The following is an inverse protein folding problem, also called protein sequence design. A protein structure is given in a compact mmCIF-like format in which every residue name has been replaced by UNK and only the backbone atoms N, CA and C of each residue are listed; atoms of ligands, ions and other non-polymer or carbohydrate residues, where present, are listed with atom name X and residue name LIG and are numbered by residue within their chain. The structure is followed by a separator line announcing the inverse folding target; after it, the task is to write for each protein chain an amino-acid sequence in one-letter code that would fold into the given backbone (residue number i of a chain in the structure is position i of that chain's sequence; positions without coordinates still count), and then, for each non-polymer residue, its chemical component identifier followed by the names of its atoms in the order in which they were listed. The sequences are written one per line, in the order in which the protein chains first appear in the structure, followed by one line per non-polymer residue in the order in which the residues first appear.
data_IF_894442611690
#
_entry.id   IF_894442611690
#
_cell.length_a   1.000
_cell.length_b   1.000
_cell.length_c   1.000
_cell.angle_alpha   90.00
_cell.angle_beta   90.00
_cell.angle_gamma   90.00
#
_symmetry.space_group_name_H-M   'P 1'
#
loop_
_entity.id
_entity.type
_entity.pdbx_description
1 polymer ?
#
# COMPACT_ATOMS: atom_id res chain seq x y z
N UNK A 1 -5.51 7.47 6.57
CA UNK A 1 -5.63 6.82 5.80
C UNK A 1 -6.22 6.74 4.12
N UNK A 2 -5.81 7.36 3.54
CA UNK A 2 -6.94 7.13 1.77
C UNK A 2 -5.94 5.79 0.87
N UNK A 3 -6.49 5.07 0.27
CA UNK A 3 -5.50 4.10 -0.31
C UNK A 3 -5.02 2.48 0.25
N UNK A 4 -5.63 2.58 1.55
CA UNK A 4 -4.96 1.73 2.47
C UNK A 4 -5.36 -0.07 1.86
N UNK A 5 -6.55 -0.15 1.06
CA UNK A 5 -6.37 -1.64 0.68
C UNK A 5 -5.96 -1.56 -0.84
N UNK A 6 -6.00 -0.44 -1.61
CA UNK A 6 -5.13 -0.70 -3.20
C UNK A 6 -3.86 -0.49 -2.98
N UNK A 7 -3.22 0.22 -2.33
CA UNK A 7 -1.70 0.14 -2.06
C UNK A 7 -1.30 -1.20 -1.33
N UNK A 8 -2.23 -1.44 -0.22
CA UNK A 8 -1.11 -2.40 0.32
C UNK A 8 -1.52 -4.34 -0.73
N UNK A 9 -2.82 -4.43 -1.53
CA UNK A 9 -3.14 -5.08 -2.81
C UNK A 9 -1.65 -5.12 -3.79
N UNK A 10 -1.61 -3.98 -4.32
CA UNK A 10 -0.03 -3.47 -5.40
C UNK A 10 1.00 -4.05 -4.45
N UNK A 11 1.17 -3.84 -2.92
CA UNK A 11 2.38 -4.52 -2.31
C UNK A 11 1.92 -6.61 -2.34
N UNK A 12 1.01 -6.56 -2.35
CA UNK A 12 0.79 -8.13 -1.83
C UNK A 12 1.38 -8.78 -3.41
N UNK A 13 0.82 -8.08 -4.44
CA UNK A 13 1.03 -8.45 -5.89
C UNK A 13 2.19 -8.92 -6.16
N UNK A 14 2.58 -7.52 -5.78
CA UNK A 14 4.30 -7.62 -6.27
C UNK A 14 5.30 -8.29 -5.39
N UNK A 15 4.47 -8.70 -4.12
CA UNK A 15 5.92 -9.70 -3.87
C UNK A 15 5.05 -11.10 -4.04
N UNK A 16 4.12 -11.73 -4.25
CA UNK A 16 3.47 -12.60 -5.06
C UNK A 16 4.60 -13.25 -6.41
N UNK A 17 4.87 -12.23 -7.44
CA UNK A 17 5.62 -12.31 -8.52
C UNK A 17 7.10 -12.26 -8.01
N UNK A 18 7.38 -11.25 -6.72
CA UNK A 18 8.80 -11.54 -6.19
C UNK A 18 9.36 -12.63 -5.54
N UNK A 19 8.34 -13.75 -5.11
CA UNK A 19 8.45 -14.92 -4.71
C UNK A 19 8.64 -16.05 -5.77
N UNK A 20 7.80 -15.92 -6.68
CA UNK A 20 7.69 -16.86 -7.91
C UNK A 20 8.99 -16.83 -9.34
N UNK A 21 9.33 -15.58 -9.01
CA UNK A 21 10.44 -14.76 -10.65
C UNK A 21 11.84 -15.37 -9.82
N UNK A 22 13.09 -16.07 -10.71
CA UNK A 22 14.26 -16.27 -10.89
C UNK A 22 14.90 -14.67 -10.59
N UNK A 23 14.47 -13.97 -11.19
CA UNK A 23 15.22 -12.73 -11.08
C UNK A 23 15.12 -11.63 -9.81
N UNK A 24 14.93 -12.46 -9.14
CA UNK A 24 14.86 -11.71 -7.79
C UNK A 24 15.89 -12.24 -7.04
N UNK A 25 16.74 -11.71 -6.03
CA UNK A 25 17.37 -12.40 -4.92
C UNK A 25 16.68 -12.91 -3.59
N UNK A 26 17.85 -13.92 -3.50
CA UNK A 26 17.03 -14.53 -2.53
C UNK A 26 17.03 -13.89 -0.91
N UNK A 27 17.71 -13.08 -0.80
CA UNK A 27 17.51 -12.02 0.76
C UNK A 27 16.43 -11.42 0.58
N UNK A 28 15.75 -11.06 -1.12
CA UNK A 28 14.54 -10.31 -0.63
C UNK A 28 13.59 -11.23 -0.76
N UNK A 29 13.18 -12.72 -0.76
CA UNK A 29 12.36 -13.80 -0.77
C UNK A 29 12.57 -14.49 0.76
N UNK A 30 13.81 -14.67 1.04
CA UNK A 30 13.63 -14.62 2.15
C UNK A 30 12.97 -13.87 3.34
N UNK A 31 13.06 -12.45 3.39
CA UNK A 31 13.04 -11.19 4.10
C UNK A 31 11.93 -11.69 3.62
N UNK A 32 10.76 -11.39 2.47
CA UNK A 32 9.47 -11.17 2.41
C UNK A 32 8.62 -12.31 3.13
N UNK A 33 8.81 -13.67 2.78
CA UNK A 33 8.61 -15.06 2.96
C UNK A 33 8.51 -14.98 4.78
N UNK A 34 9.67 -14.43 5.28
CA UNK A 34 9.41 -14.11 6.93
C UNK A 34 8.85 -13.76 7.15
N UNK A 35 8.70 -12.07 6.68
CA UNK A 35 8.67 -10.83 7.39
C UNK A 35 7.43 -10.33 6.60
N UNK A 36 6.04 -11.27 6.06
CA UNK A 36 5.13 -10.34 5.25
C UNK A 36 4.60 -9.48 5.40
N UNK A 37 4.13 -9.29 7.47
CA UNK A 37 2.98 -7.99 7.47
C UNK A 37 4.12 -6.85 7.98
N UNK A 38 5.47 -6.80 7.72
CA UNK A 38 6.52 -5.96 8.15
C UNK A 38 6.28 -5.01 6.46
N UNK A 39 6.23 -5.76 5.42
CA UNK A 39 6.45 -5.34 3.75
C UNK A 39 4.86 -4.39 4.19
N UNK A 40 3.89 -4.52 4.22
CA UNK A 40 2.45 -3.43 4.70
C UNK A 40 2.89 -2.90 6.00
N UNK A 41 3.42 -2.70 6.71
CA UNK A 41 3.44 -1.68 7.24
C UNK A 41 4.51 -0.26 6.86
N UNK A 42 5.52 -1.08 5.26
CA UNK A 42 6.50 0.11 4.28
C UNK A 42 4.52 0.21 3.83
N UNK A 43 3.92 -0.28 3.55
CA UNK A 43 2.39 0.15 2.64
C UNK A 43 1.65 1.48 3.21
N UNK A 44 1.93 1.84 4.20
CA UNK A 44 1.64 2.75 4.69
C UNK A 44 2.08 4.16 5.02
N UNK A 45 3.87 4.50 4.46
CA UNK A 45 4.91 5.00 4.62
C UNK A 45 5.18 6.19 3.87
N UNK A 46 5.33 7.25 3.92
CA UNK A 46 5.54 8.27 3.41
C UNK A 46 7.02 8.57 3.20
N UNK A 47 7.77 9.30 1.75
CA UNK A 47 9.15 10.03 1.47
C UNK A 47 10.13 8.97 1.94
N UNK A 48 9.80 8.29 0.67
CA UNK A 48 10.74 6.16 0.52
C UNK A 48 11.96 7.04 -0.37
N UNK A 49 11.75 8.06 -1.03
CA UNK A 49 12.47 8.94 -2.25
C UNK A 49 14.07 8.82 -1.53
N UNK A 50 13.97 9.29 0.01
CA UNK A 50 15.15 9.89 0.66
C UNK A 50 15.66 8.84 1.46
N UNK A 51 15.06 7.81 1.74
CA UNK A 51 15.85 6.57 2.71
C UNK A 51 16.17 5.25 2.05
N UNK A 52 15.16 5.03 0.95
CA UNK A 52 15.26 3.70 0.53
C UNK A 52 16.92 3.11 -0.10
N UNK A 53 17.64 4.17 -0.66
CA UNK A 53 18.60 3.26 -1.25
C UNK A 53 19.34 3.35 0.07
N UNK A 54 20.04 4.53 0.63
CA UNK A 54 21.39 4.41 1.85
C UNK A 54 20.55 3.11 2.62
N UNK A 55 19.10 3.24 3.14
CA UNK A 55 18.96 2.08 3.70
C UNK A 55 19.21 0.00 3.09
N UNK A 56 19.15 0.29 1.56
CA UNK A 56 19.54 -1.15 0.82
C UNK A 56 20.93 -1.25 0.80
N UNK A 57 21.69 -0.19 0.75
CA UNK A 57 23.42 -0.17 0.81
C UNK A 57 23.45 -0.75 2.21
N UNK A 58 22.96 -0.62 3.62
CA UNK A 58 23.40 -0.52 4.75
C UNK A 58 23.09 -1.85 4.83
N UNK A 59 21.67 -2.42 4.24
CA UNK A 59 21.67 -4.20 4.80
C UNK A 59 22.32 -4.55 3.70
N UNK A 60 22.35 -4.05 2.70
CA UNK A 60 23.38 -4.96 2.05
C UNK A 60 24.79 -5.23 1.99
N UNK A 61 25.40 -4.29 2.90
CA UNK A 61 26.42 -4.52 3.32
C UNK A 61 26.94 -5.52 4.92
N UNK A 62 25.73 -5.54 5.66
CA UNK A 62 25.68 -6.02 6.61
C UNK A 62 24.85 -7.67 6.28
N UNK A 63 24.11 -8.49 5.50
CA UNK A 63 23.42 -9.26 4.98
C UNK A 63 23.89 -10.58 5.54
N UNK A 64 24.58 -11.10 4.78
CA UNK A 64 25.44 -12.32 5.16
C UNK A 64 25.70 -12.36 6.95
N UNK A 65 26.22 -11.35 7.79
CA UNK A 65 26.83 -11.56 8.64
C UNK A 65 25.81 -11.00 9.81
N UNK A 66 24.52 -10.74 9.31
CA UNK A 66 23.34 -10.42 10.53
C UNK A 66 23.48 -11.18 11.82
N UNK A 67 22.40 -10.58 12.39
CA UNK A 67 22.24 -10.96 13.67
C UNK A 67 20.70 -10.86 13.98
N UNK A 68 19.91 -12.17 14.90
CA UNK A 68 18.52 -11.94 14.69
C UNK A 68 18.35 -10.68 15.62
N UNK A 69 18.99 -10.13 16.58
CA UNK A 69 19.16 -9.06 17.52
C UNK A 69 18.75 -7.52 16.51
N UNK A 70 19.71 -7.94 15.40
CA UNK A 70 19.88 -6.26 14.92
C UNK A 70 18.59 -5.97 13.67
N UNK A 71 17.62 -7.61 13.72
CA UNK A 71 15.76 -7.14 12.91
C UNK A 71 16.18 -6.85 11.59
N UNK A 72 17.36 -7.07 11.16
CA UNK A 72 17.68 -7.07 9.30
C UNK A 72 16.65 -7.48 8.12
N UNK A 73 15.96 -8.67 8.65
CA UNK A 73 15.10 -9.21 8.01
C UNK A 73 13.63 -8.31 7.89
N UNK A 74 13.54 -8.00 9.29
CA UNK A 74 12.16 -6.68 9.30
C UNK A 74 12.09 -5.76 8.46
N UNK A 75 13.34 -5.07 8.60
CA UNK A 75 14.42 -3.75 8.25
C UNK A 75 13.92 -4.01 6.70
N UNK A 76 14.51 -4.91 5.83
CA UNK A 76 14.77 -5.25 4.33
C UNK A 76 12.82 -5.68 4.34
N UNK A 77 12.48 -6.10 4.67
CA UNK A 77 10.77 -6.64 4.18
C UNK A 77 10.23 -5.14 4.17
N UNK A 78 10.36 -4.41 4.70
CA UNK A 78 9.59 -2.98 5.47
C UNK A 78 9.80 -1.79 3.85
N UNK A 79 11.53 -1.71 3.36
CA UNK A 79 12.23 -0.93 2.70
C UNK A 79 11.27 -1.84 1.53
N UNK A 80 11.50 -3.14 1.18
CA UNK A 80 10.74 -3.80 -0.09
C UNK A 80 9.00 -3.28 0.16
N UNK A 81 8.37 -3.38 0.93
CA UNK A 81 6.97 -2.61 0.85
C UNK A 81 6.80 -1.31 0.85
N UNK A 82 7.49 -0.38 1.30
CA UNK A 82 7.87 0.60 0.99
C UNK A 82 8.06 1.05 -0.54
N UNK A 83 8.45 0.53 -1.28
CA UNK A 83 9.45 0.60 -2.94
C UNK A 83 7.59 0.13 -3.27
N UNK A 84 7.40 -1.04 -3.21
CA UNK A 84 6.10 -1.15 -3.89
C UNK A 84 4.83 -0.22 -3.68
N UNK A 85 4.92 0.38 -2.85
CA UNK A 85 3.78 1.24 -2.41
C UNK A 85 4.37 2.76 -2.98
N UNK A 86 5.49 3.51 -2.60
CA UNK A 86 5.89 4.37 -3.73
C UNK A 86 5.05 3.84 -5.31
N UNK A 87 5.69 2.98 -5.88
CA UNK A 87 5.31 3.12 -6.83
C UNK A 87 3.80 2.91 -7.50
N UNK A 88 2.59 2.24 -6.33
CA UNK A 88 1.33 2.39 -6.23
C UNK A 88 1.02 4.46 -5.95
N UNK A 89 1.36 4.98 -5.20
CA UNK A 89 1.49 6.39 -5.30
C UNK A 89 2.08 7.42 -6.70
N UNK A 90 2.91 6.45 -6.96
CA UNK A 90 3.57 7.37 -8.21
C UNK A 90 2.27 7.08 -9.79
N UNK A 91 1.63 6.01 -9.62
CA UNK A 91 0.32 5.89 -10.00
C UNK A 91 -1.12 6.77 -10.05
N UNK A 92 -1.52 6.06 -8.63
CA UNK A 92 -3.13 6.42 -8.39
C UNK A 92 -3.20 8.48 -7.84
N UNK A 93 -2.07 8.49 -7.29
CA UNK A 93 -2.42 10.09 -7.39
C UNK A 93 -2.15 11.00 -8.31
N UNK A 94 -2.30 10.27 -9.25
CA UNK A 94 -2.17 11.32 -10.98
C UNK A 94 -3.81 10.95 -11.24
N UNK A 95 -3.98 10.07 -10.81
CA UNK A 95 -5.55 9.05 -11.39
C UNK A 95 -6.60 10.17 -10.23
N UNK A 96 -6.55 9.92 -8.94
CA UNK A 96 -7.08 10.73 -8.18
C UNK A 96 -7.24 12.30 -8.51
N UNK A 97 -5.74 12.83 -8.71
CA UNK A 97 -6.24 14.60 -8.91
C UNK A 97 -6.72 14.77 -10.58
N UNK A 98 -6.80 13.73 -11.64
CA UNK A 98 -7.24 14.33 -12.72
C UNK A 98 -9.34 13.27 -12.74
N UNK A 99 -9.55 12.62 -11.76
CA UNK A 99 -10.67 12.09 -11.78
C UNK A 99 -11.74 12.95 -10.92
N UNK A 100 -10.89 13.92 -10.00
CA UNK A 100 -11.45 14.21 -9.09
C UNK A 100 -10.63 15.81 -8.81
N UNK A 101 -10.23 16.94 -9.50
CA UNK A 101 -9.50 18.36 -9.34
C UNK A 101 -9.63 19.41 -8.67
N UNK A 102 -10.91 19.45 -8.24
CA UNK A 102 -11.77 20.18 -7.42
C UNK A 102 -11.89 19.51 -6.04
N UNK A 103 -11.60 18.07 -6.07
CA UNK A 103 -11.69 17.58 -4.68
C UNK A 103 -10.94 18.63 -3.58
N UNK A 104 -11.61 18.63 -2.58
CA UNK A 104 -10.97 19.26 -0.85
C UNK A 104 -10.93 18.30 -0.07
N UNK A 105 -11.30 17.72 -0.26
CA UNK A 105 -11.56 16.29 0.44
C UNK A 105 -10.53 15.44 0.72
N UNK A 106 -10.55 14.63 1.86
CA UNK A 106 -9.02 13.76 2.43
C UNK A 106 -9.58 12.60 2.92
N UNK A 107 -9.84 11.55 3.15
CA UNK A 107 -9.34 10.84 1.33
C UNK A 107 -10.55 11.20 0.10
N UNK A 108 -10.25 11.38 -0.77
CA UNK A 108 -11.53 11.41 -2.23
C UNK A 108 -12.29 10.36 -2.23
N UNK A 109 -13.08 10.55 -3.12
CA UNK A 109 -14.16 9.66 -3.24
C UNK A 109 -13.32 8.48 -4.58
N UNK A 110 -12.65 9.05 -5.30
CA UNK A 110 -11.70 7.99 -6.19
C UNK A 110 -11.12 6.97 -5.38
N UNK A 111 -10.22 8.05 -4.27
CA UNK A 111 -9.72 6.60 -3.43
C UNK A 111 -10.45 5.69 -2.44
N UNK A 112 -11.44 6.42 -2.31
CA UNK A 112 -12.09 5.55 -1.55
C UNK A 112 -12.91 4.31 -2.23
N UNK A 113 -13.29 4.45 -3.49
CA UNK A 113 -13.79 3.57 -4.58
C UNK A 113 -13.34 2.48 -5.41
N UNK A 114 -11.61 3.04 -5.46
CA UNK A 114 -10.75 2.10 -5.27
C UNK A 114 -10.72 1.21 -4.76
N UNK A 115 -10.45 1.34 -3.12
CA UNK A 115 -10.26 0.69 -2.19
C UNK A 115 -11.54 0.05 -1.97
N UNK A 116 -12.89 -0.08 -1.81
CA UNK A 116 -13.67 -0.55 -2.15
C UNK A 116 -14.04 -1.72 -2.87
N UNK A 117 -13.45 -1.38 -4.41
CA UNK A 117 -13.42 -2.28 -5.41
C UNK A 117 -12.84 -3.39 -5.27
N UNK A 118 -11.02 -2.84 -4.80
CA UNK A 118 -9.94 -4.25 -4.81
C UNK A 118 -10.64 -4.76 -3.64
N UNK A 119 -11.34 -4.12 -2.34
CA UNK A 119 -11.69 -5.09 -1.34
C UNK A 119 -12.47 -6.51 -1.86
N UNK A 120 -13.72 -5.91 -2.61
CA UNK A 120 -14.40 -6.72 -3.38
C UNK A 120 -13.65 -8.05 -4.08
N UNK A 121 -12.80 -7.31 -5.55
CA UNK A 121 -11.99 -8.13 -6.02
C UNK A 121 -11.27 -9.31 -5.63
N UNK A 122 -10.50 -8.49 -4.36
CA UNK A 122 -9.08 -9.48 -4.27
C UNK A 122 -9.33 -10.14 -2.98
N UNK A 123 -9.90 -9.50 -1.69
CA UNK A 123 -10.69 -9.80 -0.46
C UNK A 123 -11.55 -10.88 0.22
N UNK A 124 -12.51 -9.87 -0.46
CA UNK A 124 -14.26 -10.32 0.31
C UNK A 124 -14.54 -12.11 0.50
N UNK A 125 -14.25 -12.92 -0.84
CA UNK A 125 -14.28 -13.54 -0.74
C UNK A 125 -12.54 -14.47 -1.13
N UNK A 126 -11.63 -14.31 -0.32
CA UNK A 126 -10.46 -14.81 -1.08
C UNK A 126 -9.89 -15.21 0.43
N UNK A 127 -9.69 -16.92 0.35
CA UNK A 127 -9.61 -17.13 1.61
C UNK A 127 -7.95 -17.36 1.33
N UNK A 128 -7.29 -17.19 0.50
CA UNK A 128 -5.60 -17.50 0.27
C UNK A 128 -5.00 -16.10 0.20
N UNK A 129 -5.57 -15.15 1.14
CA UNK A 129 -4.83 -13.60 1.04
C UNK A 129 -3.62 -13.90 1.85
N UNK A 130 -2.33 -13.28 1.94
CA UNK A 130 -1.38 -13.51 2.74
C UNK A 130 -2.14 -12.65 4.83
N UNK A 131 -3.09 -11.69 4.13
CA UNK A 131 -3.72 -11.11 4.82
C UNK A 131 -5.41 -11.13 4.78
N UNK A 132 -5.87 -11.69 5.27
CA UNK A 132 -7.78 -11.84 5.55
C UNK A 132 -7.76 -10.70 5.38
N UNK A 133 -8.18 -9.83 5.27
CA UNK A 133 -9.31 -8.79 5.43
C UNK A 133 -11.10 -9.43 6.05
N UNK A 134 -11.21 -9.12 7.13
CA UNK A 134 -12.97 -9.45 7.50
C UNK A 134 -13.08 -8.33 7.14
N UNK A 135 -14.78 -8.92 6.71
CA UNK A 135 -15.69 -8.24 6.88
C UNK A 135 -16.17 -7.24 7.83
N UNK A 136 -15.79 -7.39 8.78
CA UNK A 136 -15.80 -6.55 10.25
C UNK A 136 -15.21 -5.22 10.20
N UNK A 137 -13.89 -5.57 9.38
CA UNK A 137 -13.02 -4.44 8.82
C UNK A 137 -13.83 -2.93 8.46
N UNK A 138 -14.98 -3.30 7.71
CA UNK A 138 -15.36 -2.60 6.30
C UNK A 138 -17.03 -2.39 6.69
N UNK A 139 -17.64 -2.95 7.43
CA UNK A 139 -19.10 -2.83 8.02
C UNK A 139 -19.34 -2.00 8.64
N UNK A 140 -19.97 -1.20 8.99
CA UNK A 140 -20.75 -0.30 9.86
C UNK A 140 -21.63 -1.05 10.88
N UNK A 141 -20.94 -0.69 12.39
CA UNK A 141 -21.68 -1.45 13.20
C UNK A 141 -21.18 -2.80 13.38
N UNK A 142 -20.68 -3.31 12.25
CA UNK A 142 -20.48 -4.88 12.46
C UNK A 142 -21.68 -5.86 12.22
N UNK A 143 -22.94 -5.31 12.08
CA UNK A 143 -24.05 -5.62 12.07
C UNK A 143 -24.44 -7.19 11.43
N UNK A 144 -23.54 -7.79 9.98
CA UNK A 144 -23.29 -9.17 9.58
C UNK A 144 -22.82 -10.29 10.80
N UNK A 145 -22.40 -10.02 11.47
CA UNK A 145 -21.57 -10.75 12.83
C UNK A 145 -22.95 -11.60 13.57
N UNK A 146 -22.41 -12.42 13.60
CA UNK A 146 -23.56 -13.19 15.01
C UNK A 146 -23.13 -12.43 16.32
N UNK A 147 -21.88 -11.76 16.78
CA UNK A 147 -21.93 -10.91 18.10
C UNK A 147 -22.20 -9.70 17.92
N UNK A 148 -22.40 -9.60 16.88
CA UNK A 148 -23.12 -7.91 16.98
C UNK A 148 -24.17 -7.42 18.26
N UNK A 149 -25.28 -8.38 17.59
CA UNK A 149 -26.86 -8.21 18.36
C UNK A 149 -26.03 -8.62 19.83
N UNK A 150 -24.73 -9.19 20.80
CA UNK A 150 -24.62 -8.81 21.98
C UNK A 150 -23.21 -7.71 22.45
N UNK A 151 -23.13 -7.01 21.51
CA UNK A 151 -21.94 -5.35 21.85
C UNK A 151 -22.86 -4.70 21.66
N UNK A 152 -22.78 -3.23 22.49
CA UNK A 152 -22.86 -2.21 22.04
C UNK A 152 -22.20 -1.42 21.28
N UNK A 153 -21.93 -1.87 19.76
CA UNK A 153 -20.54 -1.68 19.38
C UNK A 153 -20.77 0.12 19.16
N UNK A 154 -21.54 0.97 19.10
CA UNK A 154 -21.31 2.23 19.09
C UNK A 154 -20.57 2.55 20.71
N UNK A 155 -21.03 2.17 21.55
CA UNK A 155 -20.54 2.31 23.13
C UNK A 155 -19.10 1.67 23.18
N UNK A 156 -19.10 0.58 22.95
CA UNK A 156 -17.33 -0.21 22.83
C UNK A 156 -16.41 0.65 21.85
N UNK A 157 -17.05 1.08 20.58
CA UNK A 157 -16.12 1.89 19.67
C UNK A 157 -15.88 3.42 20.44
N UNK A 158 -16.36 3.71 21.08
CA UNK A 158 -16.45 5.11 22.00
C UNK A 158 -15.36 5.12 23.12
N UNK A 159 -15.83 3.91 23.62
CA UNK A 159 -14.70 3.89 24.64
C UNK A 159 -13.43 3.56 24.36
N UNK A 160 -13.27 2.88 23.46
CA UNK A 160 -11.85 2.27 22.79
C UNK A 160 -11.38 3.97 22.03
N UNK A 161 -12.13 4.60 21.36
CA UNK A 161 -11.34 5.95 20.97
C UNK A 161 -10.83 7.02 21.53
N UNK A 162 -11.88 7.17 22.85
CA UNK A 162 -10.72 7.79 24.33
C UNK A 162 -10.05 6.83 24.65
N UNK A 163 -9.95 6.16 24.91
CA UNK A 163 -8.18 5.17 25.20
C UNK A 163 -7.47 5.60 24.64
N UNK A 164 -7.94 5.26 23.33
CA UNK A 164 -6.45 5.28 22.08
C UNK A 164 -6.32 6.61 22.07
N UNK A 165 -7.28 7.62 22.33
CA UNK A 165 -6.85 9.22 21.97
C UNK A 165 -5.62 9.41 23.06
N UNK A 166 -6.45 8.72 24.47
CA UNK A 166 -5.44 8.94 25.87
C UNK A 166 -3.95 8.47 25.90
N UNK A 167 -4.00 7.16 25.39
CA UNK A 167 -2.69 6.27 24.68
C UNK A 167 -1.51 7.40 23.86
N UNK A 168 -2.02 8.14 22.63
CA UNK A 168 -1.44 9.13 22.14
C UNK A 168 -1.11 10.46 22.59
N UNK A 169 -1.91 10.56 23.23
CA UNK A 169 -1.79 11.87 24.22
C UNK A 169 -0.55 11.24 24.98
N UNK A 170 -0.30 10.43 26.09
CA UNK A 170 1.01 9.87 26.27
C UNK A 170 1.65 9.47 25.84
N UNK A 171 1.69 9.23 24.33
CA UNK A 171 2.77 9.10 23.61
C UNK A 171 3.51 10.91 23.28
N UNK A 172 3.03 11.90 23.57
CA UNK A 172 3.36 12.78 23.04
C UNK A 172 4.55 13.59 24.00
N UNK A 173 5.87 13.47 23.87
CA UNK A 173 7.14 13.78 24.26
C UNK A 173 7.97 14.21 23.11
N UNK A 174 7.77 14.95 21.87
CA UNK A 174 8.28 15.32 20.91
C UNK A 174 8.03 16.48 20.41
N UNK A 175 7.46 17.54 20.60
CA UNK A 175 7.46 19.08 20.49
C UNK A 175 7.87 20.10 21.86
N UNK A 176 8.52 20.52 22.27
CA UNK A 176 8.35 21.52 22.95
C UNK A 176 7.56 22.57 22.83
N UNK A 177 7.32 22.49 23.97
CA UNK A 177 5.75 23.61 24.10
C UNK A 177 6.47 24.82 23.46
N UNK A 178 5.79 25.00 21.80
CA UNK A 178 6.23 26.25 20.95
C UNK A 178 5.10 27.56 21.91
N UNK A 179 5.66 28.58 22.01
CA UNK A 179 5.58 30.04 23.12
C UNK A 179 4.15 30.46 22.31
N UNK A 180 3.01 29.39 21.64
CA UNK A 180 1.96 29.80 21.30
C UNK A 180 1.04 28.68 20.91
N UNK A 181 0.50 28.53 21.50
CA UNK A 181 -0.73 27.46 21.94
C UNK A 181 -1.91 27.23 21.09
N UNK A 182 -2.17 29.04 20.76
CA UNK A 182 -3.19 28.68 19.81
C UNK A 182 -2.62 28.31 18.31
N UNK A 183 -1.29 28.14 17.94
CA UNK A 183 -0.85 27.82 16.96
C UNK A 183 -0.67 26.36 16.81
N UNK A 184 -0.34 25.75 18.18
CA UNK A 184 0.10 24.25 18.32
C UNK A 184 -1.38 24.07 18.07
N UNK A 185 -2.28 24.25 18.65
CA UNK A 185 -3.77 23.80 18.67
C UNK A 185 -4.64 23.87 17.32
N UNK A 186 -4.06 24.44 16.76
CA UNK A 186 -4.67 25.16 15.03
C UNK A 186 -3.95 23.94 14.20
N UNK A 187 -2.52 24.03 14.61
CA UNK A 187 -1.66 22.37 13.89
C UNK A 187 -2.24 20.98 14.53
N UNK A 188 -2.81 20.87 15.55
CA UNK A 188 -3.35 19.84 16.16
C UNK A 188 -4.53 19.15 15.53
N UNK A 189 -5.28 20.14 15.24
CA UNK A 189 -6.71 20.42 15.00
C UNK A 189 -6.78 20.06 13.16
N UNK A 190 -6.35 20.52 12.64
CA UNK A 190 -5.69 20.56 11.11
C UNK A 190 -4.88 18.99 11.10
N UNK A 191 -4.30 18.48 11.99
CA UNK A 191 -3.65 17.02 11.96
C UNK A 191 -4.63 16.08 12.25
N UNK A 192 -5.70 16.40 13.25
CA UNK A 192 -6.44 15.33 13.65
C UNK A 192 -7.80 15.49 12.39
N UNK A 193 -7.91 16.45 11.93
CA UNK A 193 -8.90 16.25 10.33
C UNK A 193 -8.03 15.76 9.32
N UNK A 194 -6.56 15.99 9.05
CA UNK A 194 -6.62 14.97 8.09
C UNK A 194 -5.85 13.55 8.68
N UNK A 195 -6.28 13.13 10.11
CA UNK A 195 -6.74 11.98 10.49
C UNK A 195 -8.00 11.34 10.44
N UNK A 196 -8.96 12.07 10.30
CA UNK A 196 -10.53 11.57 10.11
C UNK A 196 -10.73 10.72 8.96
N UNK A 197 -10.53 9.56 9.20
CA UNK A 197 -10.69 8.54 8.36
C UNK A 197 -12.25 8.82 8.28
N UNK A 198 -13.42 9.01 7.13
CA UNK A 198 -14.53 8.46 6.86
C UNK A 198 -14.97 7.05 6.68
N UNK A 199 -14.82 6.75 7.80
CA UNK A 199 -15.39 4.98 7.90
C UNK A 199 -16.68 4.66 7.33
N UNK A 200 -17.81 5.69 7.54
CA UNK A 200 -18.97 5.49 7.25
C UNK A 200 -18.99 5.76 5.66
N UNK A 201 -17.59 6.50 4.82
CA UNK A 201 -17.81 6.59 3.33
C UNK A 201 -17.40 5.09 2.72
N UNK A 202 -16.28 4.65 3.36
CA UNK A 202 -15.84 3.07 2.89
C UNK A 202 -16.58 1.90 3.15
N UNK A 203 -17.67 2.41 4.10
CA UNK A 203 -18.77 1.30 4.52
C UNK A 203 -19.97 1.36 3.48
N UNK A 204 -19.74 2.72 3.32
CA UNK A 204 -21.22 2.65 2.08
C UNK A 204 -20.50 2.69 0.76
N UNK A 205 -19.48 3.02 0.14
CA UNK A 205 -18.97 2.28 -0.78
C UNK A 205 -18.55 0.56 -1.09
N UNK A 206 -18.38 0.28 -0.33
CA UNK A 206 -18.42 -1.59 0.12
C UNK A 206 -19.59 -1.65 0.04
N UNK A 207 -20.70 -1.28 0.85
CA UNK A 207 -21.95 -2.07 0.87
C UNK A 207 -23.00 -1.69 0.14
N UNK A 208 -22.84 -0.30 -0.55
CA UNK A 208 -24.49 -0.16 -1.25
C UNK A 208 -23.51 1.39 -2.22
N UNK A 209 -22.39 0.63 -2.94
CA UNK A 209 -21.56 1.47 -4.18
C UNK A 209 -22.38 2.43 -4.90
N UNK A 210 -22.75 3.29 -5.01
CA UNK A 210 -23.22 4.33 -6.27
C UNK A 210 -22.55 4.06 -7.66
N UNK A 211 -23.73 3.77 -8.08
CA UNK A 211 -22.97 3.31 -9.86
C UNK A 211 -22.56 4.32 -10.46
N UNK A 212 -22.86 5.39 -10.18
CA UNK A 212 -22.48 6.78 -11.07
C UNK A 212 -21.02 6.58 -10.73
N UNK A 213 -20.97 6.39 -9.55
CA UNK A 213 -19.30 7.23 -8.58
C UNK A 213 -18.08 5.60 -9.09
N UNK A 214 -19.36 4.57 -9.07
CA UNK A 214 -18.98 3.29 -9.61
C UNK A 214 -18.45 3.11 -11.23
N UNK A 215 -18.92 3.92 -12.47
CA UNK A 215 -18.65 4.10 -13.77
C UNK A 215 -17.45 4.83 -13.28
N UNK A 216 -17.70 6.43 -13.06
CA UNK A 216 -16.81 7.70 -13.42
C UNK A 216 -15.45 7.11 -12.70
N UNK A 217 -15.25 6.26 -11.38
CA UNK A 217 -14.19 5.98 -10.49
C UNK A 217 -13.52 4.94 -10.95
N UNK A 218 -13.92 3.90 -11.61
CA UNK A 218 -13.50 2.86 -11.32
C UNK A 218 -13.40 2.49 -13.58
N UNK A 219 -14.35 2.32 -14.24
CA UNK A 219 -14.58 2.51 -15.22
C UNK A 219 -14.27 3.52 -16.32
N UNK A 220 -14.96 4.17 -16.31
CA UNK A 220 -13.96 5.73 -17.13
C UNK A 220 -11.98 5.76 -16.80
N UNK A 221 -12.28 5.80 -15.32
CA UNK A 221 -10.29 6.01 -15.36
C UNK A 221 -9.58 4.47 -15.94
N UNK A 222 -10.49 3.20 -16.25
CA UNK A 222 -9.66 1.83 -16.33
C UNK A 222 -9.11 1.79 -15.43
N UNK A 223 -9.71 1.58 -14.20
CA UNK A 223 -8.72 1.34 -12.74
C UNK A 223 -8.23 -0.05 -13.03
N UNK A 224 -9.20 -1.23 -13.41
CA UNK A 224 -8.43 -2.71 -13.11
C UNK A 224 -9.33 -2.99 -14.24
N UNK A 225 -8.28 -3.86 -15.22
CA UNK A 225 -8.96 -4.88 -15.62
C UNK A 225 -8.45 -6.89 -15.62
N UNK A 226 -9.57 -7.67 -16.44
CA UNK A 226 -9.04 -8.79 -16.01
C UNK A 226 -8.62 -9.25 -17.26
N UNK A 227 -8.00 -8.37 -18.01
CA UNK A 227 -7.34 -8.80 -19.48
C UNK A 227 -5.62 -8.42 -19.49
N UNK A 228 -5.51 -7.53 -18.81
CA UNK A 228 -4.11 -7.48 -18.04
C UNK A 228 -3.38 -8.63 -17.93
N UNK A 229 -2.33 -8.74 -18.38
CA UNK A 229 -1.77 -10.33 -18.77
C UNK A 229 -1.26 -10.08 -16.86
N UNK A 230 -0.26 -9.24 -16.28
CA UNK A 230 -0.17 -8.78 -14.85
C UNK A 230 -0.80 -8.97 -14.28
N UNK A 231 -2.00 -9.04 -13.99
CA UNK A 231 -3.13 -9.35 -12.75
C UNK A 231 -3.90 -10.87 -13.55
N UNK A 232 -3.67 -11.27 -14.62
CA UNK A 232 -4.09 -13.08 -14.49
C UNK A 232 -2.41 -13.73 -14.13
N UNK A 233 -1.76 -12.93 -14.04
CA UNK A 233 -0.75 -13.87 -13.72
C UNK A 233 -0.73 -13.47 -11.87
N UNK A 234 -0.62 -12.24 -11.18
CA UNK A 234 -1.12 -12.51 -9.71
C UNK A 234 -2.10 -12.86 -9.37
N UNK A 235 -3.25 -13.04 -10.06
CA UNK A 235 -4.90 -14.02 -9.64
C UNK A 235 -4.24 -15.65 -9.84
N UNK A 236 -3.43 -16.25 -10.29
CA UNK A 236 -3.04 -17.43 -10.54
C UNK A 236 -1.93 -17.71 -9.37
N UNK A 237 -1.48 -17.20 -9.43
CA UNK A 237 -0.01 -17.19 -8.10
C UNK A 237 -1.34 -16.72 -6.72
N UNK A 238 -1.83 -15.87 -6.67
CA UNK A 238 -3.03 -15.80 -5.41
C UNK A 238 -3.90 -17.27 -5.30
N UNK A 239 -4.10 -17.90 -6.55
CA UNK A 239 -4.94 -19.14 -6.23
C UNK A 239 -3.77 -20.46 -6.05
N UNK A 240 -2.30 -19.77 -5.74
CA UNK A 240 -1.35 -20.69 -5.44
C UNK A 240 -0.88 -21.78 -6.54
N UNK A 241 -1.23 -20.96 -7.79
CA UNK A 241 -0.36 -21.77 -8.97
C UNK A 241 1.08 -21.27 -9.15
N UNK A 242 1.93 -21.58 -9.79
CA UNK A 242 3.33 -22.08 -10.21
C UNK A 242 3.39 -21.48 -11.43
N UNK A 243 3.59 -20.51 -12.04
CA UNK A 243 3.97 -20.12 -13.16
C UNK A 243 5.23 -20.09 -13.76
N UNK A 244 5.56 -20.41 -15.11
CA UNK A 244 7.36 -20.87 -15.02
C UNK A 244 7.86 -18.93 -15.26
N UNK A 245 9.10 -18.97 -15.25
CA UNK A 245 9.59 -17.94 -15.16
C UNK A 245 9.41 -17.09 -16.22
N UNK A 246 9.62 -17.47 -17.90
CA UNK A 246 9.13 -17.14 -18.64
C UNK A 246 7.91 -16.36 -19.03
N UNK A 247 6.86 -17.28 -18.29
CA UNK A 247 5.43 -16.60 -18.26
C UNK A 247 5.18 -15.44 -17.14
N UNK A 248 6.25 -14.98 -16.12
CA UNK A 248 6.12 -14.08 -15.21
C UNK A 248 6.93 -13.40 -16.28
N UNK A 249 7.91 -13.22 -16.92
CA UNK A 249 8.86 -12.03 -17.62
C UNK A 249 7.95 -11.71 -18.71
N UNK A 250 7.11 -12.80 -19.54
CA UNK A 250 6.38 -12.17 -20.92
C UNK A 250 5.04 -11.59 -19.85
N UNK A 251 4.79 -11.99 -18.90
CA UNK A 251 3.34 -10.64 -18.59
C UNK A 251 4.04 -9.35 -17.94
N UNK A 252 5.51 -9.28 -17.08
CA UNK A 252 5.48 -8.29 -17.21
C UNK A 252 6.65 -7.52 -18.17
N UNK A 253 6.83 -7.62 -19.52
CA UNK A 253 7.16 -7.17 -20.75
C UNK A 253 5.78 -6.46 -21.02
N UNK A 254 4.73 -7.20 -21.50
CA UNK A 254 3.50 -6.26 -21.89
C UNK A 254 3.59 -4.97 -21.45
N UNK A 255 2.80 -4.23 -21.86
CA UNK A 255 2.31 -2.71 -21.39
C UNK A 255 0.57 -2.83 -20.68
N UNK A 256 0.78 -2.89 -19.77
CA UNK A 256 -0.69 -3.22 -19.29
C UNK A 256 -1.34 -1.45 -19.28
N UNK A 257 -2.95 -1.80 -19.98
CA UNK A 257 -3.71 -0.65 -20.12
C UNK A 257 -4.42 -0.47 -18.90
N UNK A 258 -4.35 -1.07 -17.27
CA UNK A 258 -5.35 -0.62 -16.42
C UNK A 258 -4.34 0.21 -15.22
N UNK A 259 -4.87 0.74 -14.81
CA UNK A 259 -3.99 2.36 -13.64
C UNK A 259 -3.21 1.07 -12.49
N UNK A 260 -4.15 -0.02 -11.88
CA UNK A 260 -3.85 -1.03 -10.97
C UNK A 260 -2.79 -2.02 -12.04
N UNK A 261 -3.03 -2.21 -12.92
CA UNK A 261 -1.96 -3.06 -13.79
C UNK A 261 -0.71 -2.54 -13.90
N UNK A 262 -0.63 -1.08 -14.19
CA UNK A 262 0.45 0.15 -14.68
C UNK A 262 1.38 -0.08 -13.15
N UNK A 263 0.87 0.07 -11.55
CA UNK A 263 1.57 0.55 -10.36
C UNK A 263 1.71 -0.89 -9.83
N UNK A 264 1.29 -2.08 -10.55
CA UNK A 264 2.25 -3.43 -9.93
C UNK A 264 2.95 -3.74 -10.91
N UNK A 265 3.17 -3.55 -12.50
CA UNK A 265 4.42 -3.20 -13.13
C UNK A 265 5.35 -2.62 -12.47
N UNK A 266 4.98 -1.22 -11.69
CA UNK A 266 5.95 -0.72 -11.97
C UNK A 266 6.68 -0.80 -11.23
N UNK A 267 5.66 -1.08 -9.29
CA UNK A 267 6.34 -1.49 -8.27
C UNK A 267 6.91 -2.99 -8.24
N UNK A 268 6.80 -4.15 -9.14
CA UNK A 268 7.83 -5.30 -9.62
C UNK A 268 8.95 -4.86 -9.79
N UNK A 269 8.97 -3.62 -11.11
CA UNK A 269 10.32 -3.49 -11.73
C UNK A 269 11.09 -2.69 -10.44
N UNK A 270 10.55 -1.47 -9.52
CA UNK A 270 11.34 -1.36 -8.75
C UNK A 270 11.58 -2.86 -7.67
N UNK A 271 11.48 -3.49 -7.47
CA UNK A 271 11.51 -4.78 -6.76
C UNK A 271 13.13 -5.38 -7.58
N UNK A 272 13.18 -5.65 -9.13
CA UNK A 272 13.83 -6.05 -9.57
C UNK A 272 14.86 -4.90 -9.46
N UNK A 273 14.76 -3.86 -9.86
CA UNK A 273 16.03 -2.77 -10.13
C UNK A 273 16.75 -3.08 -8.22
N UNK A 274 16.00 -2.69 -7.38
CA UNK A 274 16.68 -2.80 -5.70
C UNK A 274 17.08 -4.29 -5.68
N UNK A 275 16.52 -5.45 -5.98
CA UNK A 275 17.34 -7.09 -6.26
C UNK A 275 18.81 -6.50 -7.27
N UNK A 276 18.81 -6.19 -8.61
CA UNK A 276 20.14 -6.10 -8.85
C UNK A 276 21.17 -5.20 -8.05
N UNK A 277 20.84 -4.41 -7.36
CA UNK A 277 21.64 -3.03 -6.82
C UNK A 277 22.31 -3.85 -5.84
N UNK A 278 21.07 -4.83 -4.85
CA UNK A 278 21.68 -5.61 -3.44
C UNK A 278 22.65 -6.61 -3.67
N UNK A 279 22.50 -7.03 -5.02
CA UNK A 279 23.31 -7.91 -5.79
C UNK A 279 24.76 -7.23 -6.28
N UNK A 280 24.93 -6.12 -6.56
CA UNK A 280 25.51 -5.47 -6.63
C UNK A 280 25.94 -5.49 -8.52
N UNK A 281 25.01 -5.94 -9.11
CA UNK A 281 24.93 -5.81 -10.84
C UNK A 281 24.42 -4.26 -10.88
N UNK A 282 24.07 -3.65 -10.19
CA UNK A 282 24.21 -2.10 -10.85
C UNK A 282 24.67 -1.10 -10.10
N UNK A 283 24.84 0.01 -9.98
CA UNK A 283 25.25 0.94 -9.22
C UNK A 283 24.29 2.00 -8.25
N UNK A 284 24.71 2.84 -7.28
CA UNK A 284 23.51 3.50 -6.67
C UNK A 284 22.80 4.65 -7.65
N UNK A 285 23.91 5.18 -8.76
CA UNK A 285 22.96 6.47 -9.38
C UNK A 285 22.16 5.27 -11.03
N UNK A 286 22.33 4.09 -11.29
CA UNK A 286 21.69 3.55 -12.34
C UNK A 286 20.27 2.81 -10.97
N UNK A 287 20.67 2.90 -9.83
CA UNK A 287 19.26 2.38 -9.30
C UNK A 287 17.66 3.75 -8.63
N UNK A 288 18.93 4.72 -8.58
CA UNK A 288 18.07 6.00 -8.33
C UNK A 288 17.24 6.35 -9.81
N UNK A 289 18.14 6.22 -10.71
CA UNK A 289 16.96 6.49 -12.42
C UNK A 289 16.29 5.49 -12.51
N UNK A 290 16.23 4.16 -12.40
CA UNK A 290 15.26 3.18 -11.85
C UNK A 290 13.98 3.29 -11.03
N UNK A 291 14.32 3.80 -10.00
CA UNK A 291 13.30 3.46 -8.74
C UNK A 291 12.85 5.17 -8.83
N UNK A 292 13.27 6.01 -10.21
CA UNK A 292 12.27 7.40 -10.13
C UNK A 292 12.34 8.28 -9.35
N UNK A 293 13.87 8.29 -8.31
CA UNK A 293 14.13 9.33 -7.21
C UNK A 293 14.42 10.69 -7.69
N UNK A 294 13.72 11.50 -7.20
CA UNK A 294 13.42 12.68 -7.57
C UNK A 294 12.87 13.44 -8.64
N UNK A 295 12.70 12.02 -9.73
CA UNK A 295 11.93 12.67 -10.91
C UNK A 295 10.28 12.87 -10.46
N UNK A 296 9.55 13.86 -11.11
CA UNK A 296 8.05 14.02 -11.32
C UNK A 296 7.64 13.39 -11.34
N UNK A 297 5.79 12.98 -10.95
CA UNK A 297 5.01 11.88 -11.93
C UNK A 297 4.77 12.48 -12.95
N UNK A 298 3.39 11.69 -13.81
CA UNK A 298 3.25 12.19 -15.38
C UNK A 298 2.30 13.09 -15.03
N UNK A 299 2.28 13.72 -14.29
CA UNK A 299 1.41 15.14 -14.28
C UNK A 299 2.41 16.48 -13.76
N UNK A 300 3.80 16.53 -13.40
CA UNK A 300 4.99 16.87 -13.04
C UNK A 300 4.67 17.37 -11.83
N UNK A 301 4.20 16.59 -10.83
CA UNK A 301 3.98 16.70 -9.69
C UNK A 301 4.73 16.03 -9.15
N UNK A 302 5.32 16.47 -7.55
CA UNK A 302 6.03 15.88 -6.82
C UNK A 302 5.35 15.08 -5.90
N UNK A 303 5.54 13.38 -6.11
CA UNK A 303 4.94 11.78 -5.51
C UNK A 303 4.92 12.28 -3.64
#
# INVERSE_FOLDING_TARGET
MSENVTHTAVVEDCFLMMFASERICEAFKEAGRSQIRFSQYGSVTRSGDKFTIALLDKYRASWHERKEADRLSYKLAFVLGWLCHRAADRQMKVVFREAEPESREFPTDCSIYHDAFIFHKLYENNPNTPFRYRTAHFENGMTSLPAAAAVKVNDAAASLRFMWQRMLLGLQTFVPQTADEAVWLGKLHAKHQEQVIHLERYAEAVVTPDPVKVRRFIADTCFYSDDDRILRLCRALRQGERPLDEEIEAAFAEEPASQYAQAVKLGFGYLRSASDYFEGLIDEETLKDRLDVGKKGRDGQSV
#
